data_IF_180205246112
#
_entry.id   IF_180205246112
#
_cell.length_a   1.000
_cell.length_b   1.000
_cell.length_c   1.000
_cell.angle_alpha   90.00
_cell.angle_beta   90.00
_cell.angle_gamma   90.00
#
_symmetry.space_group_name_H-M   'P 1'
#
loop_
_entity.id
_entity.type
_entity.pdbx_description
1 polymer ?
#
# COMPACT_ATOMS: atom_id res chain seq x y z
N UNK A 1 -0.44 -1.15 -18.05
CA UNK A 1 0.07 -0.02 -16.78
C UNK A 1 -1.08 -0.78 -15.45
N UNK A 2 -2.41 -1.08 -16.04
CA UNK A 2 -3.80 -1.56 -15.00
C UNK A 2 -3.02 -2.53 -13.92
N UNK A 3 -2.57 -3.89 -15.05
CA UNK A 3 -1.82 -5.16 -14.36
C UNK A 3 -0.95 -4.27 -13.22
N UNK A 4 -0.22 -4.03 -13.77
CA UNK A 4 1.18 -3.64 -12.58
C UNK A 4 0.47 -2.54 -11.14
N UNK A 5 -0.25 -2.13 -12.18
CA UNK A 5 -1.26 -1.35 -10.70
C UNK A 5 -1.90 -1.95 -9.37
N UNK A 6 -2.55 -2.93 -10.65
CA UNK A 6 -3.01 -4.06 -9.20
C UNK A 6 -2.38 -4.91 -8.76
N UNK A 7 -0.72 -5.10 -8.97
CA UNK A 7 0.68 -5.94 -8.44
C UNK A 7 1.06 -5.11 -7.61
N UNK A 8 0.62 -3.67 -7.32
CA UNK A 8 1.13 -2.50 -6.66
C UNK A 8 0.07 -2.87 -5.17
N UNK A 9 -0.87 -2.99 -5.93
CA UNK A 9 -2.28 -2.88 -4.91
C UNK A 9 -1.90 -4.17 -4.14
N UNK A 10 -1.31 -5.01 -4.34
CA UNK A 10 -1.48 -6.70 -3.99
C UNK A 10 -0.44 -6.51 -3.38
N UNK A 11 1.29 -5.69 -3.26
CA UNK A 11 2.06 -5.63 -2.32
C UNK A 11 1.89 -5.11 -1.04
N UNK A 12 1.09 -6.14 -0.17
CA UNK A 12 0.56 -6.37 1.05
C UNK A 12 1.63 -6.05 2.01
N UNK A 13 0.87 -5.15 3.00
CA UNK A 13 1.90 -5.74 4.43
C UNK A 13 1.45 -6.44 5.48
N UNK A 14 2.21 -7.25 5.85
CA UNK A 14 1.89 -8.29 6.98
C UNK A 14 1.25 -7.90 8.24
N UNK A 15 0.25 -8.00 8.99
CA UNK A 15 0.30 -7.54 10.81
C UNK A 15 -0.05 -9.17 11.25
N UNK A 16 0.79 -8.42 12.83
CA UNK A 16 0.72 -9.89 13.58
C UNK A 16 0.10 -9.30 14.85
N UNK A 17 -0.41 -9.34 15.50
CA UNK A 17 -1.55 -8.88 16.82
C UNK A 17 -1.18 -9.64 18.40
N UNK A 18 -0.46 -9.08 19.12
CA UNK A 18 -0.41 -10.06 20.39
C UNK A 18 -1.07 -9.16 21.36
N UNK A 19 -1.69 -9.42 22.46
CA UNK A 19 -2.82 -8.87 23.35
C UNK A 19 -1.32 -8.60 24.54
N UNK A 20 -1.17 -7.28 25.36
CA UNK A 20 -0.59 -7.01 26.47
C UNK A 20 -1.23 -5.95 27.43
N UNK A 21 -1.05 -6.94 28.60
CA UNK A 21 -1.47 -6.11 29.67
C UNK A 21 -0.73 -5.24 30.37
N UNK A 22 -0.79 -4.14 30.71
CA UNK A 22 -0.38 -3.31 31.26
C UNK A 22 -1.54 -2.37 32.56
N UNK A 23 -1.27 -2.79 33.64
CA UNK A 23 -2.01 -3.27 34.62
C UNK A 23 -3.55 -3.53 34.56
N UNK A 24 -4.35 -2.74 34.72
CA UNK A 24 -5.88 -3.32 34.07
C UNK A 24 -6.34 -3.04 32.59
N UNK A 25 -5.46 -2.07 32.34
CA UNK A 25 -5.48 -1.81 30.73
C UNK A 25 -4.92 -3.02 29.79
N UNK A 26 -6.02 -3.28 28.86
CA UNK A 26 -5.27 -4.04 27.38
C UNK A 26 -4.83 -3.14 26.25
N UNK A 27 -3.74 -3.32 25.85
CA UNK A 27 -3.03 -2.57 24.73
C UNK A 27 -2.63 -4.08 23.82
N UNK A 28 -3.31 -3.91 22.39
CA UNK A 28 -2.90 -4.28 20.94
C UNK A 28 -1.14 -4.22 20.97
N UNK A 29 -0.50 -5.17 20.87
CA UNK A 29 0.75 -4.75 19.86
C UNK A 29 0.62 -5.40 18.57
N UNK A 30 0.72 -4.62 17.06
CA UNK A 30 0.45 -5.26 16.14
C UNK A 30 1.98 -5.13 15.98
N UNK A 31 2.62 -5.94 15.48
CA UNK A 31 3.68 -5.88 14.57
C UNK A 31 3.25 -5.64 12.78
N UNK A 32 3.83 -4.64 12.20
CA UNK A 32 3.72 -4.59 10.44
C UNK A 32 5.22 -5.18 10.29
N UNK A 33 4.91 -5.85 9.04
CA UNK A 33 5.79 -6.32 7.83
C UNK A 33 5.65 -5.91 6.51
N UNK A 34 6.82 -5.32 6.01
CA UNK A 34 6.25 -5.11 4.31
C UNK A 34 7.33 -5.32 3.55
N UNK A 35 7.11 -6.15 1.79
CA UNK A 35 8.02 -6.72 1.45
C UNK A 35 8.66 -6.05 0.71
N UNK A 36 8.86 -4.58 1.07
CA UNK A 36 9.51 -3.14 0.00
C UNK A 36 10.52 -3.28 0.91
N UNK A 37 11.86 -2.79 0.41
CA UNK A 37 13.09 -2.86 1.21
C UNK A 37 13.56 -1.43 0.99
N UNK A 38 14.22 -0.67 2.23
CA UNK A 38 14.41 0.41 2.52
C UNK A 38 16.19 0.42 1.34
N UNK A 39 16.44 1.88 1.40
CA UNK A 39 17.54 2.40 0.45
C UNK A 39 18.71 1.49 1.18
N UNK A 40 18.53 0.81 2.33
CA UNK A 40 19.73 0.76 3.13
C UNK A 40 19.94 -0.70 3.13
N UNK A 41 18.98 -1.50 2.47
CA UNK A 41 18.83 -3.07 2.13
C UNK A 41 18.39 -3.23 3.68
N UNK A 42 17.39 -3.06 4.28
CA UNK A 42 17.01 -3.93 5.59
C UNK A 42 15.17 -4.01 5.44
N UNK A 43 15.03 -5.21 6.40
CA UNK A 43 13.56 -5.10 6.11
C UNK A 43 12.99 -4.15 6.67
N UNK A 44 11.58 -4.01 6.26
CA UNK A 44 11.24 -2.98 7.70
C UNK A 44 9.93 -3.70 8.82
N UNK A 45 10.53 -3.71 10.29
CA UNK A 45 9.29 -3.88 10.78
C UNK A 45 8.96 -2.97 11.90
N UNK A 46 7.49 -2.58 12.17
CA UNK A 46 7.63 -1.89 13.21
C UNK A 46 6.31 -1.89 13.93
N UNK A 47 6.03 -0.96 15.01
CA UNK A 47 5.17 -1.60 16.02
C UNK A 47 3.90 -0.76 16.21
N UNK A 48 2.46 -0.89 15.79
CA UNK A 48 1.60 -0.03 16.33
C UNK A 48 1.20 -0.65 17.30
N UNK A 49 1.01 0.06 18.53
CA UNK A 49 0.05 0.06 19.77
C UNK A 49 -0.73 0.65 19.51
N UNK A 50 -2.23 -0.47 20.08
CA UNK A 50 -3.65 -0.21 19.93
C UNK A 50 -4.17 -0.36 21.24
N UNK A 51 -5.15 0.57 21.78
CA UNK A 51 -4.96 0.61 23.08
C UNK A 51 -6.42 1.34 23.16
N UNK A 52 -7.49 1.28 23.69
CA UNK A 52 -9.12 1.51 24.04
C UNK A 52 -9.28 2.80 23.49
N UNK A 53 -8.01 3.78 23.96
CA UNK A 53 -8.12 5.40 24.11
C UNK A 53 -8.00 5.76 22.85
N UNK A 54 -6.71 5.07 22.39
CA UNK A 54 -6.36 5.03 21.24
C UNK A 54 -7.58 5.24 20.38
N UNK A 55 -7.98 3.86 20.10
CA UNK A 55 -9.12 3.32 19.18
C UNK A 55 -10.41 4.77 19.09
N UNK A 56 -11.13 4.88 20.30
CA UNK A 56 -11.54 6.34 20.61
C UNK A 56 -11.33 7.23 20.04
N UNK A 57 -10.31 7.90 20.45
CA UNK A 57 -9.73 8.66 19.72
C UNK A 57 -9.96 9.06 18.08
N UNK A 58 -9.22 7.59 17.56
CA UNK A 58 -9.08 7.73 15.57
C UNK A 58 -10.79 7.50 15.15
N UNK A 59 -11.92 7.15 16.53
CA UNK A 59 -13.36 7.02 15.67
C UNK A 59 -13.89 8.53 16.26
N UNK A 60 -13.39 9.08 16.38
CA UNK A 60 -13.76 10.33 16.63
C UNK A 60 -13.46 10.98 15.41
N UNK A 61 -11.86 11.18 14.69
CA UNK A 61 -11.22 11.61 13.60
C UNK A 61 -12.26 11.18 12.26
N UNK A 62 -12.47 9.93 12.31
CA UNK A 62 -13.29 9.34 11.43
C UNK A 62 -14.47 9.81 11.45
N UNK A 63 -15.26 9.88 12.01
CA UNK A 63 -16.63 10.50 12.26
C UNK A 63 -16.79 12.01 12.03
N UNK A 64 -15.50 12.53 11.98
CA UNK A 64 -15.06 14.03 11.72
C UNK A 64 -15.36 13.93 9.83
N UNK A 65 -14.62 12.96 9.61
CA UNK A 65 -14.40 12.92 8.46
C UNK A 65 -15.16 12.59 7.44
N UNK A 66 -16.12 11.37 8.20
CA UNK A 66 -17.88 11.72 7.42
C UNK A 66 -18.45 12.43 7.48
N UNK A 67 -18.40 13.01 8.79
CA UNK A 67 -19.38 13.86 8.38
C UNK A 67 -18.52 15.62 7.38
N UNK A 68 -17.53 15.63 7.29
CA UNK A 68 -17.18 16.60 6.52
C UNK A 68 -17.46 16.31 4.83
N UNK A 69 -17.56 15.08 4.42
CA UNK A 69 -17.55 14.29 3.15
C UNK A 69 -19.64 14.02 3.13
N UNK A 70 -20.01 13.92 3.69
CA UNK A 70 -21.44 13.59 3.93
C UNK A 70 -22.03 14.49 2.66
N UNK A 71 -21.96 14.78 1.62
CA UNK A 71 -23.06 15.93 1.00
C UNK A 71 -24.53 15.48 0.86
N UNK A 72 -25.54 16.61 0.42
CA UNK A 72 -27.08 16.43 -0.08
C UNK A 72 -26.90 15.96 -1.24
N UNK A 73 -25.89 16.51 -1.86
CA UNK A 73 -25.30 16.27 -3.78
C UNK A 73 -24.76 15.29 -4.30
N UNK A 74 -25.06 13.89 -3.85
CA UNK A 74 -24.01 12.60 -3.70
C UNK A 74 -22.56 12.84 -3.42
N UNK A 75 -21.76 11.84 -3.76
CA UNK A 75 -20.48 11.58 -3.47
C UNK A 75 -20.02 12.87 -4.25
N UNK A 76 -18.47 13.24 -3.48
CA UNK A 76 -17.90 14.33 -4.24
C UNK A 76 -16.65 13.62 -4.79
N UNK A 77 -16.28 12.35 -4.51
CA UNK A 77 -15.73 11.23 -5.84
C UNK A 77 -16.17 11.05 -6.73
N UNK A 78 -15.27 11.10 -7.87
CA UNK A 78 -16.21 10.55 -8.81
C UNK A 78 -17.14 9.07 -9.37
N UNK A 79 -16.56 8.18 -8.80
CA UNK A 79 -17.56 7.47 -7.91
C UNK A 79 -18.10 6.61 -6.77
N UNK A 80 -17.79 7.73 -5.35
CA UNK A 80 -17.48 7.53 -4.66
C UNK A 80 -16.77 6.66 -3.48
N UNK A 81 -15.54 5.84 -4.19
CA UNK A 81 -14.71 5.76 -3.75
C UNK A 81 -14.25 5.40 -2.56
N UNK A 82 -13.55 6.80 -2.88
CA UNK A 82 -12.96 7.29 -1.06
C UNK A 82 -13.85 7.25 -0.55
N UNK A 83 -14.99 7.77 -0.12
CA UNK A 83 -16.08 7.55 0.85
C UNK A 83 -16.30 6.06 1.21
N UNK A 84 -16.32 5.14 0.14
CA UNK A 84 -16.34 4.34 0.89
C UNK A 84 -15.11 3.45 1.38
N UNK A 85 -14.12 3.81 1.22
CA UNK A 85 -12.93 3.41 2.26
C UNK A 85 -13.31 4.30 3.53
N UNK A 86 -13.41 5.77 3.49
CA UNK A 86 -13.43 6.16 4.94
C UNK A 86 -14.87 5.29 5.30
N UNK A 87 -16.02 4.93 5.11
CA UNK A 87 -17.06 4.55 6.12
C UNK A 87 -16.49 3.01 6.22
N UNK A 88 -16.03 2.09 5.16
CA UNK A 88 -14.95 0.73 5.10
C UNK A 88 -14.25 0.97 6.78
N UNK A 89 -13.48 2.13 7.22
CA UNK A 89 -12.49 2.03 8.30
C UNK A 89 -13.66 2.43 9.52
N UNK A 90 -14.45 3.05 9.35
CA UNK A 90 -15.23 3.63 10.24
C UNK A 90 -16.40 1.83 10.92
N UNK A 91 -16.47 1.16 10.10
CA UNK A 91 -17.24 -0.06 10.20
C UNK A 91 -16.10 -1.04 10.91
N UNK A 92 -15.02 -0.85 10.71
CA UNK A 92 -13.90 -1.67 11.00
C UNK A 92 -13.23 -1.27 12.44
N UNK A 93 -13.19 0.19 13.03
CA UNK A 93 -13.32 0.66 14.20
C UNK A 93 -14.60 0.01 14.74
N UNK A 94 -15.70 0.26 14.07
CA UNK A 94 -16.78 -0.19 15.07
C UNK A 94 -16.89 -1.70 15.75
N UNK A 95 -16.13 -2.19 14.93
CA UNK A 95 -16.28 -4.13 15.06
C UNK A 95 -15.36 -4.30 16.07
N UNK A 96 -14.43 -3.36 16.06
CA UNK A 96 -13.12 -3.88 17.27
C UNK A 96 -13.42 -3.05 18.63
N UNK A 97 -14.10 -2.34 18.44
CA UNK A 97 -14.85 -1.36 19.63
C UNK A 97 -15.92 -2.36 20.43
N UNK A 98 -16.80 -2.96 19.44
CA UNK A 98 -17.81 -3.71 20.19
C UNK A 98 -17.24 -5.36 20.75
N UNK A 99 -16.13 -5.55 19.62
CA UNK A 99 -15.87 -6.66 20.07
C UNK A 99 -14.95 -7.34 21.06
N UNK A 100 -14.28 -6.13 21.29
CA UNK A 100 -12.92 -6.49 21.83
C UNK A 100 -12.53 -5.68 23.45
N UNK A 101 -13.45 -4.29 23.19
CA UNK A 101 -13.19 -3.70 24.93
C UNK A 101 -14.81 -3.72 25.08
N UNK A 102 -15.65 -4.51 25.34
CA UNK A 102 -17.27 -5.00 26.05
C UNK A 102 -17.27 -5.46 26.91
N UNK A 103 -16.59 -6.74 26.88
CA UNK A 103 -16.14 -7.70 28.05
C UNK A 103 -15.24 -8.21 28.66
N UNK A 104 -14.19 -7.78 29.73
CA UNK A 104 -13.24 -8.25 30.43
C UNK A 104 -12.55 -9.98 30.44
N UNK A 105 -13.66 -10.94 29.76
CA UNK A 105 -13.59 -12.14 30.18
C UNK A 105 -13.30 -12.89 29.20
N UNK A 106 -13.70 -12.57 27.71
CA UNK A 106 -13.40 -13.34 26.72
C UNK A 106 -11.85 -13.22 26.15
N UNK A 107 -11.47 -14.47 26.12
CA UNK A 107 -9.97 -14.53 25.40
C UNK A 107 -9.69 -14.15 23.64
N UNK A 108 -10.06 -13.07 23.61
CA UNK A 108 -9.86 -12.41 21.90
C UNK A 108 -8.53 -13.14 21.55
N UNK A 109 -8.44 -13.82 21.05
CA UNK A 109 -6.81 -14.15 20.38
C UNK A 109 -6.95 -12.72 18.99
N UNK A 110 -5.30 -11.97 19.18
CA UNK A 110 -4.93 -11.52 18.40
C UNK A 110 -5.84 -11.49 16.98
N UNK A 111 -6.07 -11.91 16.57
CA UNK A 111 -6.37 -12.30 15.24
C UNK A 111 -7.78 -11.30 14.64
N UNK A 112 -8.34 -11.06 16.20
CA UNK A 112 -9.30 -9.47 15.43
C UNK A 112 -8.81 -8.09 14.91
N UNK A 113 -7.78 -8.26 16.10
CA UNK A 113 -6.72 -6.71 15.83
C UNK A 113 -6.26 -6.86 14.75
N UNK A 114 -5.34 -7.75 14.28
CA UNK A 114 -4.68 -8.34 12.86
C UNK A 114 -5.40 -7.84 11.94
N UNK A 115 -7.07 -8.68 11.64
CA UNK A 115 -7.56 -8.17 10.60
C UNK A 115 -7.93 -6.65 10.32
N UNK A 116 -8.20 -6.59 11.43
CA UNK A 116 -8.17 -4.72 11.79
C UNK A 116 -7.41 -3.79 11.21
N UNK A 117 -5.93 -4.28 11.64
CA UNK A 117 -4.89 -3.39 10.67
C UNK A 117 -4.31 -3.75 9.85
N UNK A 118 -4.88 -5.16 9.11
CA UNK A 118 -4.82 -5.78 7.90
C UNK A 118 -5.75 -4.77 6.76
N UNK A 119 -6.93 -4.54 7.07
CA UNK A 119 -8.02 -3.94 6.54
C UNK A 119 -7.46 -2.58 6.46
N UNK A 120 -6.73 -2.24 7.60
CA UNK A 120 -6.51 -0.24 7.30
C UNK A 120 -5.60 0.04 6.49
N UNK A 121 -4.47 -1.19 6.66
CA UNK A 121 -3.55 -0.70 6.22
C UNK A 121 -3.58 -1.25 4.48
N UNK A 122 -4.15 -1.86 3.92
CA UNK A 122 -5.09 -1.91 2.49
C UNK A 122 -5.98 -0.69 2.19
N UNK A 123 -6.46 -0.05 3.02
CA UNK A 123 -7.06 1.04 2.65
C UNK A 123 -5.95 2.28 2.61
N UNK A 124 -4.99 1.93 3.28
CA UNK A 124 -3.76 3.17 3.11
C UNK A 124 -3.47 2.91 1.50
N UNK A 125 -3.07 1.33 1.37
CA UNK A 125 -2.66 1.08 -0.22
C UNK A 125 -3.49 1.61 -1.44
N UNK A 126 -4.37 1.49 -1.03
CA UNK A 126 -5.45 2.34 -2.29
C UNK A 126 -5.69 3.33 -2.32
N UNK A 127 -5.32 4.49 -1.07
CA UNK A 127 -5.34 5.70 -1.25
C UNK A 127 -4.03 6.16 -1.58
N UNK A 128 -3.06 5.43 -1.68
CA UNK A 128 -1.62 5.85 -2.26
C UNK A 128 -1.74 5.66 -3.65
N UNK A 129 -2.68 4.82 -4.07
CA UNK A 129 -2.74 4.14 -5.93
C UNK A 129 -3.35 4.89 -6.40
N UNK A 130 -4.35 5.86 -5.87
CA UNK A 130 -5.75 6.18 -6.70
C UNK A 130 -4.93 7.58 -7.24
N UNK A 131 -5.50 7.61 -8.81
CA UNK A 131 -5.33 8.30 -9.66
C UNK A 131 -5.84 9.98 -9.17
N UNK A 132 -5.20 11.13 -9.77
CA UNK A 132 -5.33 12.13 -9.22
C UNK A 132 -6.47 13.16 -10.09
N UNK A 133 -6.72 12.00 -10.92
CA UNK A 133 -7.71 13.09 -11.68
C UNK A 133 -9.69 12.46 -11.04
N UNK A 134 -9.27 11.93 -10.38
CA UNK A 134 -10.64 11.40 -9.23
C UNK A 134 -10.93 11.81 -8.57
N UNK A 135 -10.07 13.29 -8.02
CA UNK A 135 -10.55 14.23 -6.95
C UNK A 135 -10.58 15.84 -7.37
N UNK A 136 -11.91 16.09 -7.08
CA UNK A 136 -12.47 17.32 -7.29
C UNK A 136 -11.74 18.63 -6.27
N UNK A 137 -10.80 19.52 -7.05
CA UNK A 137 -9.87 20.46 -7.02
C UNK A 137 -9.20 21.03 -5.48
N UNK A 138 -10.52 21.06 -4.37
CA UNK A 138 -9.56 21.20 -3.10
C UNK A 138 -10.33 20.86 -1.98
N UNK A 139 -11.67 20.44 -1.57
CA UNK A 139 -12.36 20.19 -0.60
C UNK A 139 -12.02 18.59 -0.24
N UNK A 140 -11.92 18.13 -1.21
CA UNK A 140 -11.64 16.40 -1.27
C UNK A 140 -10.72 15.95 -1.07
N UNK A 141 -9.52 17.03 -1.90
CA UNK A 141 -7.76 16.50 -1.43
C UNK A 141 -7.53 17.32 -0.01
N UNK A 142 -8.42 17.93 0.37
CA UNK A 142 -7.80 18.20 2.32
C UNK A 142 -8.39 16.72 3.00
N UNK A 143 -9.81 16.44 2.70
CA UNK A 143 -10.14 15.48 3.20
C UNK A 143 -9.02 14.35 2.69
N UNK A 144 -9.02 13.82 1.79
CA UNK A 144 -8.63 12.77 1.71
C UNK A 144 -6.59 12.59 2.02
N UNK A 145 -6.05 13.88 1.65
CA UNK A 145 -4.95 14.41 2.80
C UNK A 145 -4.88 13.95 4.08
N UNK A 146 -5.76 14.85 4.68
CA UNK A 146 -6.50 14.15 6.53
C UNK A 146 -6.57 12.83 6.82
N UNK A 147 -7.64 11.98 5.93
CA UNK A 147 -7.23 10.79 5.91
C UNK A 147 -6.20 10.23 6.09
N UNK A 148 -5.57 10.00 4.76
CA UNK A 148 -3.94 9.44 4.51
C UNK A 148 -3.22 9.95 5.72
N UNK A 149 -3.09 10.58 6.21
CA UNK A 149 -2.76 11.40 7.70
C UNK A 149 -2.98 10.70 8.77
N UNK A 150 -4.12 10.97 9.26
CA UNK A 150 -4.77 10.07 9.97
C UNK A 150 -4.23 8.03 10.17
N UNK A 151 -4.54 7.96 9.00
CA UNK A 151 -4.01 6.46 8.69
C UNK A 151 -3.00 5.97 9.45
N UNK A 152 -1.69 6.77 8.63
CA UNK A 152 -0.76 6.46 8.78
C UNK A 152 0.14 6.77 10.23
N UNK A 153 -0.61 7.62 10.73
CA UNK A 153 -0.29 8.30 12.46
C UNK A 153 -1.10 6.94 13.70
N UNK A 154 -1.95 6.50 12.73
CA UNK A 154 -2.18 5.81 13.95
C UNK A 154 -1.86 4.52 13.32
N UNK A 155 -1.59 3.88 12.61
CA UNK A 155 -0.60 2.73 11.96
C UNK A 155 0.97 2.71 12.18
N UNK A 156 1.14 4.39 12.57
CA UNK A 156 2.51 4.36 12.86
C UNK A 156 3.70 4.15 11.83
N UNK A 157 2.87 4.11 10.60
CA UNK A 157 3.55 3.82 9.33
C UNK A 157 5.00 4.98 9.15
N UNK A 158 6.04 4.14 9.46
CA UNK A 158 7.62 5.07 9.17
C UNK A 158 7.41 5.66 7.48
N UNK A 159 8.04 7.02 7.78
CA UNK A 159 8.74 8.13 6.62
C UNK A 159 9.14 6.91 5.78
N UNK A 160 10.24 6.03 6.02
CA UNK A 160 11.34 5.40 5.18
C UNK A 160 10.33 4.58 4.17
N UNK A 161 8.93 3.80 4.80
CA UNK A 161 8.58 2.55 4.33
C UNK A 161 7.43 3.67 3.69
N UNK A 162 7.07 4.61 3.53
CA UNK A 162 6.27 5.76 2.71
C UNK A 162 7.10 6.18 1.53
N UNK A 163 8.25 6.74 1.56
CA UNK A 163 9.44 7.21 0.36
C UNK A 163 9.92 5.72 -0.45
N UNK A 164 10.03 4.15 0.33
CA UNK A 164 10.09 3.17 -0.44
C UNK A 164 9.00 3.06 -1.55
N UNK A 165 7.82 2.92 -1.26
CA UNK A 165 6.23 2.78 -1.84
C UNK A 165 6.82 3.57 -2.52
N UNK A 166 6.71 5.27 -2.52
CA UNK A 166 6.55 5.97 -3.69
C UNK A 166 7.54 5.97 -5.01
N UNK A 167 8.78 5.38 -4.44
CA UNK A 167 9.68 5.04 -5.51
C UNK A 167 9.43 3.79 -5.92
N UNK A 168 8.37 2.64 -5.17
CA UNK A 168 8.57 1.42 -6.09
C UNK A 168 6.99 2.01 -7.19
N UNK A 169 6.26 3.10 -6.54
CA UNK A 169 5.17 3.38 -8.01
C UNK A 169 5.84 4.30 -9.00
N UNK A 170 6.63 5.05 -8.62
CA UNK A 170 7.74 6.07 -9.41
C UNK A 170 8.14 4.81 -10.79
N UNK A 171 9.10 3.56 -10.16
CA UNK A 171 9.53 2.64 -10.76
C UNK A 171 8.33 2.17 -11.85
N UNK A 172 7.47 1.83 -11.17
CA UNK A 172 6.31 0.83 -11.53
C UNK A 172 5.48 1.74 -13.19
N UNK A 173 5.54 2.95 -12.85
CA UNK A 173 5.05 3.98 -13.75
C UNK A 173 6.12 4.31 -15.24
N UNK A 174 7.10 3.79 -14.80
CA UNK A 174 8.04 4.27 -15.67
C UNK A 174 8.35 3.14 -16.60
N UNK A 175 7.91 2.25 -16.34
CA UNK A 175 8.30 0.77 -17.18
C UNK A 175 6.86 1.04 -18.48
N UNK A 176 7.41 0.55 -19.42
CA UNK A 176 6.91 0.29 -20.76
C UNK A 176 6.22 -1.26 -21.12
N UNK A 177 5.33 -1.57 -21.77
CA UNK A 177 4.85 -2.99 -22.07
C UNK A 177 5.59 -2.82 -23.46
N UNK A 178 6.07 -4.00 -24.21
CA UNK A 178 6.89 -4.47 -25.38
C UNK A 178 5.60 -4.75 -25.81
N UNK A 179 5.06 -4.49 -27.14
CA UNK A 179 3.94 -5.07 -27.50
C UNK A 179 4.31 -6.27 -28.94
N UNK A 180 5.75 -6.23 -29.30
CA UNK A 180 6.65 -6.89 -30.34
C UNK A 180 7.72 -7.97 -29.97
N UNK A 181 7.39 -9.25 -30.09
CA UNK A 181 9.02 -10.05 -29.84
C UNK A 181 10.34 -9.20 -30.25
N UNK A 182 11.32 -9.03 -28.88
CA UNK A 182 11.82 -8.04 -28.86
C UNK A 182 13.19 -8.39 -30.42
N UNK A 183 12.76 -7.48 -31.09
CA UNK A 183 13.81 -7.67 -32.77
C UNK A 183 15.25 -7.23 -32.63
N UNK A 184 15.78 -6.98 -31.55
CA UNK A 184 17.10 -6.14 -31.72
C UNK A 184 17.35 -5.63 -29.85
N UNK A 185 18.14 -6.86 -29.29
CA UNK A 185 19.45 -7.01 -28.49
C UNK A 185 18.84 -6.58 -27.30
N UNK A 186 18.89 -7.70 -25.49
CA UNK A 186 20.35 -8.36 -25.53
C UNK A 186 20.58 -9.91 -25.35
N UNK A 187 21.52 -10.87 -25.70
CA UNK A 187 21.56 -12.44 -24.99
C UNK A 187 20.40 -13.47 -25.16
N UNK A 188 18.99 -13.12 -25.89
CA UNK A 188 17.53 -13.89 -25.92
C UNK A 188 17.07 -14.57 -25.12
N UNK A 189 17.21 -13.95 -24.02
CA UNK A 189 16.66 -14.33 -22.98
C UNK A 189 16.44 -13.15 -21.60
N UNK A 190 15.35 -13.54 -20.39
CA UNK A 190 15.51 -12.43 -19.51
C UNK A 190 16.66 -12.86 -18.36
N UNK A 191 17.25 -11.42 -18.16
CA UNK A 191 18.50 -11.93 -17.60
C UNK A 191 18.05 -11.84 -15.82
N UNK A 192 17.03 -12.09 -15.62
CA UNK A 192 16.63 -12.22 -14.60
C UNK A 192 16.22 -14.22 -14.22
N UNK A 193 15.67 -14.46 -14.69
CA UNK A 193 15.06 -15.64 -14.55
C UNK A 193 16.14 -16.86 -15.34
N UNK A 194 16.88 -16.24 -16.21
CA UNK A 194 17.56 -16.83 -17.51
C UNK A 194 16.77 -17.73 -18.67
N UNK A 195 15.55 -17.41 -18.78
CA UNK A 195 15.03 -18.18 -19.80
C UNK A 195 14.90 -17.39 -20.84
N UNK A 196 14.77 -18.46 -21.85
CA UNK A 196 14.84 -17.70 -23.39
C UNK A 196 13.41 -17.21 -23.58
N UNK A 197 13.13 -15.99 -24.35
CA UNK A 197 11.85 -15.58 -24.98
C UNK A 197 10.66 -16.57 -25.36
N UNK A 198 11.54 -17.38 -26.29
CA UNK A 198 10.88 -18.42 -26.79
C UNK A 198 10.20 -19.57 -26.03
N UNK A 199 10.67 -19.72 -24.74
CA UNK A 199 9.94 -20.60 -24.33
C UNK A 199 9.05 -20.51 -23.35
N UNK A 200 8.82 -19.06 -23.00
CA UNK A 200 7.43 -18.56 -22.46
C UNK A 200 6.62 -17.71 -23.68
N UNK A 201 6.50 -17.93 -24.33
CA UNK A 201 5.86 -16.92 -25.95
C UNK A 201 4.32 -16.13 -25.31
N UNK A 202 4.02 -16.36 -23.82
CA UNK A 202 3.06 -14.87 -23.47
C UNK A 202 3.02 -14.55 -22.54
N UNK A 203 4.40 -14.49 -21.90
CA UNK A 203 4.47 -13.63 -20.72
C UNK A 203 4.58 -12.13 -20.92
N UNK A 204 4.06 -11.34 -20.24
CA UNK A 204 4.35 -9.59 -20.52
C UNK A 204 5.71 -9.59 -20.39
N UNK A 205 5.96 -8.19 -21.72
CA UNK A 205 7.20 -8.07 -20.98
C UNK A 205 7.43 -6.86 -21.36
N UNK A 206 8.36 -6.53 -20.38
CA UNK A 206 8.14 -4.85 -19.98
C UNK A 206 9.80 -3.97 -20.52
N UNK A 207 10.00 -3.36 -20.92
CA UNK A 207 10.69 -2.34 -20.74
C UNK A 207 11.48 -1.19 -20.13
N UNK A 208 12.44 -0.92 -19.44
CA UNK A 208 12.80 0.16 -18.38
C UNK A 208 13.38 1.14 -19.32
N UNK A 209 12.89 2.30 -18.25
CA UNK A 209 13.74 3.46 -19.54
C UNK A 209 15.03 3.61 -19.44
N UNK A 210 16.64 2.61 -19.23
CA UNK A 210 17.43 2.57 -19.86
C UNK A 210 17.73 1.40 -20.99
N UNK A 211 16.20 1.03 -21.37
CA UNK A 211 16.28 0.23 -22.78
C UNK A 211 16.27 -1.46 -22.32
N UNK A 212 16.98 -1.82 -21.45
CA UNK A 212 16.50 -3.42 -20.87
C UNK A 212 15.76 -4.18 -20.56
N UNK A 213 15.08 -5.08 -21.04
CA UNK A 213 14.07 -5.41 -21.27
C UNK A 213 13.65 -6.96 -20.37
N UNK A 214 12.85 -7.38 -19.50
CA UNK A 214 12.44 -8.34 -18.65
C UNK A 214 11.29 -9.09 -18.74
N UNK A 215 11.20 -10.29 -18.31
CA UNK A 215 9.64 -10.57 -18.06
C UNK A 215 9.00 -9.62 -17.20
N UNK A 216 7.44 -9.20 -16.76
CA UNK A 216 7.03 -8.24 -15.80
C UNK A 216 7.47 -9.11 -14.59
N UNK A 217 6.74 -10.17 -14.66
CA UNK A 217 7.14 -10.57 -13.35
C UNK A 217 8.54 -10.47 -12.65
N UNK A 218 9.24 -10.97 -13.72
CA UNK A 218 10.95 -11.13 -13.21
C UNK A 218 11.08 -9.76 -12.34
N UNK A 219 11.14 -8.83 -13.38
CA UNK A 219 11.09 -7.45 -12.62
C UNK A 219 10.60 -7.03 -11.78
N UNK A 220 9.26 -7.13 -11.66
CA UNK A 220 8.18 -6.55 -10.34
C UNK A 220 8.65 -7.72 -9.54
N UNK A 221 9.59 -8.65 -9.05
CA UNK A 221 10.29 -9.07 -8.02
C UNK A 221 10.97 -8.22 -7.52
N UNK A 222 12.15 -7.84 -8.29
CA UNK A 222 13.39 -7.05 -8.41
C UNK A 222 12.90 -5.65 -7.91
N UNK A 223 12.44 -4.92 -8.36
CA UNK A 223 12.09 -3.46 -8.20
C UNK A 223 11.26 -3.29 -6.88
N UNK A 224 10.90 -4.41 -5.94
CA UNK A 224 10.70 -4.42 -4.66
C UNK A 224 11.87 -4.12 -3.69
N UNK A 225 12.80 -4.63 -4.46
CA UNK A 225 14.21 -4.69 -3.06
C UNK A 225 15.31 -3.60 -3.86
N UNK A 226 14.95 -3.13 -5.03
CA UNK A 226 15.78 -2.43 -5.98
C UNK A 226 15.54 -1.94 -6.75
N UNK A 227 15.01 -0.17 -7.12
CA UNK A 227 14.43 0.17 -8.41
C UNK A 227 15.75 0.55 -9.26
N UNK A 228 16.50 0.03 -9.06
CA UNK A 228 17.76 0.48 -9.88
C UNK A 228 17.46 -1.42 -10.84
N UNK A 229 17.73 -0.89 -12.33
CA UNK A 229 18.01 -2.19 -13.50
C UNK A 229 19.01 -3.16 -13.18
N UNK A 230 18.20 -4.38 -13.14
CA UNK A 230 19.33 -5.54 -12.42
C UNK A 230 20.96 -5.32 -13.85
N UNK A 231 20.52 -5.53 -14.46
CA UNK A 231 21.55 -5.16 -15.65
C UNK A 231 22.42 -3.74 -15.92
N UNK A 232 22.19 -2.17 -15.68
CA UNK A 232 22.93 -1.49 -15.69
C UNK A 232 23.30 -0.55 -14.78
N UNK A 233 22.24 -1.00 -13.65
CA UNK A 233 22.01 -0.06 -12.22
C UNK A 233 21.60 0.97 -12.82
N UNK A 234 21.08 1.83 -13.81
CA UNK A 234 20.55 2.82 -13.56
C UNK A 234 19.03 2.84 -12.87
N UNK A 235 19.13 4.34 -12.32
CA UNK A 235 17.51 4.54 -11.75
C UNK A 235 16.39 4.04 -12.68
N UNK A 236 15.13 3.48 -12.14
CA UNK A 236 13.95 3.22 -13.22
C UNK A 236 13.05 4.54 -13.02
N UNK A 237 12.86 4.80 -11.46
CA UNK A 237 12.21 6.42 -11.50
C UNK A 237 12.88 7.54 -12.05
N UNK A 238 12.80 7.96 -13.35
CA UNK A 238 13.18 8.86 -14.25
C UNK A 238 11.87 10.08 -14.14
N UNK A 239 11.79 10.77 -13.19
CA UNK A 239 11.07 11.98 -13.45
C UNK A 239 11.80 12.56 -14.47
N UNK A 240 11.25 12.83 -16.04
CA UNK A 240 11.33 13.25 -16.79
C UNK A 240 11.12 14.71 -16.47
N UNK A 241 11.36 15.98 -16.02
CA UNK A 241 11.17 17.00 -16.28
C UNK A 241 11.71 17.74 -18.05
N UNK A 242 10.40 17.62 -18.65
CA UNK A 242 10.48 18.15 -19.86
C UNK A 242 9.12 18.89 -20.19
#
# INVERSE_FOLDING_TARGET
MERRWSSIRQDGFIAHGHVLWVGPKVVYRVTIETTIMLDNGEDVMWVAAISKSKLEAFQHEIQSLLRAIDTPTGPRSHDGEVEALIRQVQQEVNRVLGANFADAAVNHKGANIESFATSLLNVFGLLTSMPVDYVDTSLLMNEMLRFYVLLRKFLGIPDGVQHARNKLALAVLSMKDVDDAPGICWDGCCSICLEAWDNVPNLPTVKLPCDHVFHEDCVMIWIRQSVKCPVCRALIAQLSLS
#
